data_IF_662746952122
#
_entry.id   IF_662746952122
#
_cell.length_a   1.000
_cell.length_b   1.000
_cell.length_c   1.000
_cell.angle_alpha   90.00
_cell.angle_beta   90.00
_cell.angle_gamma   90.00
#
_symmetry.space_group_name_H-M   'P 1'
#
loop_
_entity.id
_entity.type
_entity.pdbx_description
1 polymer ?
#
# COMPACT_ATOMS: atom_id res chain seq x y z
N UNK A 1 42.40 -8.69 -17.66
CA UNK A 1 41.44 -7.84 -18.62
C UNK A 1 40.23 -8.11 -17.85
N UNK A 2 39.36 -7.78 -16.87
CA UNK A 2 37.45 -8.01 -16.46
C UNK A 2 36.88 -8.34 -17.73
N UNK A 3 36.47 -9.22 -17.74
CA UNK A 3 35.31 -9.75 -18.54
C UNK A 3 34.28 -8.83 -17.96
N UNK A 4 34.10 -7.68 -18.90
CA UNK A 4 32.40 -6.85 -18.79
C UNK A 4 31.55 -7.81 -18.65
N UNK A 5 30.48 -7.94 -17.40
CA UNK A 5 29.28 -8.49 -17.69
C UNK A 5 28.34 -7.99 -18.33
N UNK A 6 27.57 -9.09 -18.90
CA UNK A 6 26.97 -8.33 -20.12
C UNK A 6 25.38 -8.75 -18.95
N UNK A 7 24.28 -7.80 -18.77
CA UNK A 7 23.03 -8.53 -18.19
C UNK A 7 22.75 -9.21 -19.30
N UNK A 8 21.56 -10.70 -18.57
CA UNK A 8 21.13 -10.85 -19.73
C UNK A 8 19.46 -10.27 -19.79
N UNK A 9 19.24 -9.82 -20.75
CA UNK A 9 18.41 -8.87 -21.42
C UNK A 9 17.09 -9.78 -22.06
N UNK A 10 15.91 -9.69 -21.38
CA UNK A 10 15.03 -10.09 -21.97
C UNK A 10 13.60 -9.06 -22.43
N UNK A 11 13.11 -9.15 -24.04
CA UNK A 11 12.31 -8.38 -24.34
C UNK A 11 11.27 -8.84 -24.21
N UNK A 12 10.44 -7.93 -24.01
CA UNK A 12 8.75 -8.07 -23.95
C UNK A 12 7.90 -7.29 -23.90
N UNK A 13 6.78 -7.95 -24.80
CA UNK A 13 5.55 -6.99 -25.40
C UNK A 13 4.63 -6.97 -23.53
N UNK A 14 4.26 -5.50 -23.34
CA UNK A 14 3.45 -5.59 -22.75
C UNK A 14 2.08 -4.05 -22.61
N UNK A 15 1.34 -4.45 -22.42
CA UNK A 15 0.54 -3.20 -23.04
C UNK A 15 0.83 -2.47 -24.49
N UNK A 16 1.33 -3.12 -25.42
CA UNK A 16 1.58 -2.86 -26.75
C UNK A 16 3.07 -1.86 -27.42
N UNK A 17 3.61 -2.26 -25.98
CA UNK A 17 4.89 -2.09 -25.36
C UNK A 17 6.26 -3.03 -25.25
N UNK A 18 7.17 -2.82 -26.15
CA UNK A 18 8.64 -3.48 -25.76
C UNK A 18 9.39 -3.04 -24.49
N UNK A 19 9.44 -3.46 -23.25
CA UNK A 19 10.16 -3.41 -22.52
C UNK A 19 11.65 -4.71 -22.49
N UNK A 20 12.92 -3.40 -21.92
CA UNK A 20 13.79 -4.57 -21.72
C UNK A 20 13.88 -4.86 -20.29
N UNK A 21 13.51 -6.34 -20.11
CA UNK A 21 13.78 -6.71 -18.50
C UNK A 21 15.12 -7.67 -17.82
N UNK A 22 15.42 -7.09 -16.96
CA UNK A 22 17.20 -7.21 -16.62
C UNK A 22 17.19 -8.25 -15.55
N UNK A 23 18.04 -9.10 -14.92
CA UNK A 23 18.39 -9.61 -13.94
C UNK A 23 17.15 -10.61 -13.64
N UNK A 24 16.33 -11.29 -14.00
CA UNK A 24 14.95 -11.74 -14.06
C UNK A 24 15.37 -12.77 -12.86
N UNK A 25 16.27 -13.40 -12.56
CA UNK A 25 16.99 -14.86 -11.91
C UNK A 25 17.26 -14.02 -10.55
N UNK A 26 17.29 -12.50 -10.20
CA UNK A 26 17.65 -11.99 -9.00
C UNK A 26 16.97 -12.02 -8.08
N UNK A 27 17.61 -12.76 -6.80
CA UNK A 27 17.08 -12.58 -6.17
C UNK A 27 16.28 -11.09 -4.83
N UNK A 28 15.22 -10.83 -5.14
CA UNK A 28 14.82 -10.04 -3.87
C UNK A 28 14.00 -9.91 -2.86
N UNK A 29 14.21 -11.49 -2.40
CA UNK A 29 13.52 -11.78 -0.78
C UNK A 29 14.75 -12.62 -0.92
N UNK A 30 16.13 -12.64 -0.43
CA UNK A 30 16.80 -13.92 0.14
C UNK A 30 16.05 -14.74 1.05
N UNK A 31 15.57 -14.92 1.60
CA UNK A 31 14.74 -15.38 3.05
C UNK A 31 14.13 -16.31 2.65
N UNK A 32 13.44 -16.06 1.15
CA UNK A 32 12.13 -16.92 0.70
C UNK A 32 12.18 -17.22 -1.00
N UNK A 33 14.17 -17.20 -1.35
CA UNK A 33 14.39 -17.57 -2.74
C UNK A 33 13.44 -16.82 -3.84
N UNK A 34 12.51 -15.59 -3.33
CA UNK A 34 12.00 -15.00 -4.53
C UNK A 34 12.61 -13.88 -5.32
N UNK A 35 12.68 -14.26 -6.71
CA UNK A 35 13.42 -13.69 -7.86
C UNK A 35 12.10 -12.68 -8.01
N UNK A 36 13.16 -11.70 -8.79
CA UNK A 36 12.63 -10.47 -9.38
C UNK A 36 11.60 -10.88 -10.48
N UNK A 37 11.68 -12.05 -11.20
CA UNK A 37 10.72 -12.62 -12.35
C UNK A 37 9.65 -12.39 -11.59
N UNK A 38 9.62 -13.53 -10.56
CA UNK A 38 8.33 -13.61 -9.70
C UNK A 38 7.87 -12.50 -9.25
N UNK A 39 8.67 -11.51 -8.56
CA UNK A 39 7.94 -10.10 -8.38
C UNK A 39 7.15 -9.52 -9.64
N UNK A 40 8.23 -9.79 -10.54
CA UNK A 40 7.36 -8.76 -11.77
C UNK A 40 6.03 -9.74 -12.24
N UNK A 41 5.72 -11.30 -12.08
CA UNK A 41 5.28 -11.97 -12.34
C UNK A 41 3.48 -11.37 -11.81
N UNK A 42 3.90 -11.74 -10.45
CA UNK A 42 3.02 -11.16 -9.03
C UNK A 42 2.38 -9.84 -9.81
N UNK A 43 3.16 -8.75 -9.88
CA UNK A 43 2.52 -7.59 -10.11
C UNK A 43 1.70 -7.57 -11.76
N UNK A 44 2.14 -8.21 -12.68
CA UNK A 44 1.24 -8.91 -13.24
C UNK A 44 0.22 -9.07 -13.37
N UNK A 45 -0.39 -10.24 -12.74
CA UNK A 45 -1.47 -10.70 -12.61
C UNK A 45 -2.43 -10.37 -11.34
N UNK A 46 -1.90 -8.94 -10.50
CA UNK A 46 -2.38 -8.37 -9.57
C UNK A 46 -2.95 -7.02 -10.68
N UNK A 47 -2.67 -6.83 -12.03
CA UNK A 47 -2.50 -5.46 -12.21
C UNK A 47 -3.78 -5.36 -12.42
N UNK A 48 -4.58 -5.79 -12.79
CA UNK A 48 -6.67 -5.42 -13.27
C UNK A 48 -7.45 -5.31 -12.06
N UNK A 49 -6.47 -5.23 -10.28
CA UNK A 49 -7.30 -4.92 -9.18
C UNK A 49 -6.45 -3.66 -8.72
N UNK A 50 -4.21 -4.18 -9.32
CA UNK A 50 -4.05 -2.62 -8.37
C UNK A 50 -4.30 -1.46 -8.94
N UNK A 51 -4.50 -1.48 -10.70
CA UNK A 51 -4.30 -0.41 -11.49
C UNK A 51 -5.26 0.64 -10.83
N UNK A 52 -6.66 0.48 -10.85
CA UNK A 52 -7.60 1.54 -10.43
C UNK A 52 -7.41 2.20 -9.21
N UNK A 53 -6.29 1.86 -8.00
CA UNK A 53 -6.19 2.02 -6.90
C UNK A 53 -4.82 3.07 -7.31
N UNK A 54 -4.11 2.45 -8.33
CA UNK A 54 -2.91 3.57 -8.64
C UNK A 54 -3.55 4.89 -9.30
N UNK A 55 -4.43 4.74 -10.38
CA UNK A 55 -5.22 5.53 -10.88
C UNK A 55 -5.01 7.35 -10.92
N UNK A 56 -4.35 7.61 -11.71
CA UNK A 56 -4.59 9.14 -11.20
C UNK A 56 -3.90 9.51 -10.09
N UNK A 57 -3.23 9.20 -9.30
CA UNK A 57 -2.42 9.22 -8.21
C UNK A 57 -1.03 9.14 -8.95
N UNK A 58 -0.26 10.44 -7.54
CA UNK A 58 1.60 10.95 -7.69
C UNK A 58 2.21 9.57 -7.14
N UNK A 59 2.65 8.81 -7.61
CA UNK A 59 3.61 7.30 -7.06
C UNK A 59 4.59 7.38 -6.36
N UNK A 60 4.79 7.67 -5.50
CA UNK A 60 5.95 7.01 -4.60
C UNK A 60 6.65 5.78 -4.80
N UNK A 61 7.98 5.14 -4.53
CA UNK A 61 7.73 4.33 -4.86
C UNK A 61 9.19 3.97 -3.76
N UNK A 62 9.07 2.60 -3.46
CA UNK A 62 10.41 2.21 -2.24
C UNK A 62 11.44 1.04 -3.29
N UNK A 63 12.33 1.59 -3.50
CA UNK A 63 13.11 0.61 -4.41
C UNK A 63 13.95 -0.29 -3.39
N UNK A 64 14.21 -1.82 -3.60
CA UNK A 64 15.30 -2.40 -3.15
C UNK A 64 16.36 -2.51 -4.32
N UNK A 65 17.41 -1.85 -4.40
CA UNK A 65 18.18 -2.09 -5.89
C UNK A 65 18.89 -3.41 -5.43
N UNK A 66 19.04 -4.28 -4.02
CA UNK A 66 19.85 -5.64 -3.96
C UNK A 66 19.35 -6.47 -3.22
N UNK A 67 17.43 -6.06 -3.14
CA UNK A 67 16.85 -7.32 -2.57
C UNK A 67 16.39 -6.67 -0.84
N UNK A 68 15.74 -7.12 -0.46
CA UNK A 68 15.18 -6.70 1.05
C UNK A 68 16.39 -6.50 2.15
N UNK A 69 16.91 -7.56 1.81
CA UNK A 69 18.28 -7.66 3.17
C UNK A 69 19.28 -6.12 2.90
N UNK A 70 18.89 -5.34 2.13
CA UNK A 70 20.03 -4.28 1.96
C UNK A 70 19.34 -2.87 2.11
N UNK A 71 20.09 -2.17 1.35
CA UNK A 71 19.90 -0.84 1.56
C UNK A 71 18.67 -0.33 0.34
N UNK A 72 17.08 0.36 1.46
CA UNK A 72 16.52 0.41 0.23
C UNK A 72 16.24 1.84 0.34
N UNK A 73 15.73 2.62 -0.49
CA UNK A 73 15.39 4.29 -0.51
C UNK A 73 14.02 4.32 -0.78
N UNK A 74 13.19 5.20 -0.50
CA UNK A 74 12.25 6.24 -1.30
C UNK A 74 12.51 7.16 -2.53
N UNK A 75 11.64 6.75 -3.55
CA UNK A 75 11.77 7.57 -4.39
C UNK A 75 10.33 8.44 -5.28
N UNK A 76 10.31 9.88 -4.97
CA UNK A 76 9.22 10.27 -5.78
C UNK A 76 9.76 10.91 -6.44
N UNK A 77 10.70 11.96 -6.75
CA UNK A 77 11.22 12.07 -7.79
C UNK A 77 11.69 11.18 -8.93
N UNK A 78 10.97 11.64 -10.52
CA UNK A 78 11.72 10.93 -11.50
C UNK A 78 13.14 10.96 -11.66
N UNK A 79 14.00 10.23 -12.16
CA UNK A 79 14.95 10.44 -12.55
C UNK A 79 15.07 11.32 -14.18
N UNK A 80 15.92 12.04 -14.57
CA UNK A 80 16.09 12.77 -15.42
C UNK A 80 16.11 11.72 -16.75
N UNK A 81 16.60 10.65 -17.07
CA UNK A 81 16.67 9.29 -17.54
C UNK A 81 15.25 8.43 -17.66
N UNK A 82 14.53 8.92 -16.96
CA UNK A 82 12.84 8.46 -17.14
C UNK A 82 12.58 8.46 -18.45
N UNK A 83 11.96 7.25 -19.32
CA UNK A 83 10.86 7.36 -20.64
C UNK A 83 10.27 8.70 -21.16
N UNK A 84 10.50 9.14 -22.08
CA UNK A 84 9.34 10.03 -22.39
C UNK A 84 8.37 9.50 -22.31
N UNK A 85 7.84 8.38 -22.94
CA UNK A 85 6.44 7.40 -22.44
C UNK A 85 5.94 6.91 -21.64
N UNK A 86 6.45 7.51 -19.89
CA UNK A 86 6.17 6.88 -18.70
C UNK A 86 4.63 8.99 -18.16
N UNK A 87 4.12 8.00 -17.81
CA UNK A 87 3.26 9.18 -17.82
C UNK A 87 3.66 10.14 -16.23
N UNK A 88 3.39 11.24 -16.02
CA UNK A 88 4.00 12.09 -14.91
C UNK A 88 3.10 13.25 -14.53
N UNK A 89 3.24 13.85 -13.31
CA UNK A 89 2.55 14.40 -12.75
C UNK A 89 3.71 15.65 -12.16
N UNK A 90 4.05 17.08 -12.36
CA UNK A 90 4.43 17.89 -11.50
C UNK A 90 3.62 18.48 -9.92
N UNK A 91 3.86 17.86 -9.11
CA UNK A 91 2.78 18.39 -8.00
C UNK A 91 3.92 19.34 -6.86
N UNK A 92 3.83 20.38 -6.50
CA UNK A 92 5.01 21.36 -5.93
C UNK A 92 6.27 21.32 -7.40
N UNK A 93 7.47 21.12 -6.27
CA UNK A 93 8.54 20.72 -6.50
C UNK A 93 9.09 19.21 -7.58
N UNK A 94 8.03 18.28 -7.02
CA UNK A 94 8.52 17.07 -7.47
C UNK A 94 7.98 16.30 -8.51
N UNK A 95 8.70 15.51 -8.94
CA UNK A 95 8.01 15.05 -10.79
C UNK A 95 7.86 13.84 -10.38
N UNK A 96 6.61 13.50 -10.18
CA UNK A 96 6.00 12.08 -9.99
C UNK A 96 5.73 10.78 -11.15
N UNK A 97 6.01 9.53 -11.13
CA UNK A 97 5.20 8.97 -12.44
C UNK A 97 3.89 9.03 -11.66
N UNK A 98 3.08 8.71 -12.83
CA UNK A 98 1.44 7.86 -12.82
C UNK A 98 1.67 6.53 -13.41
N UNK A 99 0.97 5.78 -12.94
CA UNK A 99 0.57 4.09 -13.28
C UNK A 99 -0.69 4.23 -14.07
N UNK A 100 -0.91 4.41 -15.52
CA UNK A 100 -1.96 4.16 -16.28
C UNK A 100 -2.20 2.80 -16.56
N UNK A 101 -0.95 1.97 -16.99
CA UNK A 101 -1.32 0.63 -17.35
C UNK A 101 0.00 -0.18 -17.07
N UNK A 102 -0.33 -1.72 -17.11
CA UNK A 102 0.59 -2.60 -16.87
C UNK A 102 2.08 -2.59 -17.38
N UNK A 103 2.16 -1.92 -18.60
CA UNK A 103 3.48 -1.26 -19.55
C UNK A 103 4.38 -0.34 -18.26
N UNK A 104 3.57 0.63 -17.66
CA UNK A 104 4.05 1.43 -16.66
C UNK A 104 4.68 1.17 -15.28
N UNK A 105 3.31 0.05 -15.01
CA UNK A 105 3.64 -0.42 -13.93
C UNK A 105 4.90 -1.79 -13.36
N UNK A 106 5.09 -2.19 -14.91
CA UNK A 106 6.39 -3.24 -15.07
C UNK A 106 7.77 -2.69 -15.10
N UNK A 107 7.29 -0.83 -15.91
CA UNK A 107 8.90 -0.50 -16.21
C UNK A 107 9.10 -0.33 -14.51
N UNK A 108 8.24 0.33 -13.44
CA UNK A 108 9.01 0.68 -12.45
C UNK A 108 9.10 -0.95 -11.62
N UNK A 109 8.65 -1.77 -11.40
CA UNK A 109 8.78 -2.61 -10.80
C UNK A 109 10.24 -3.44 -11.31
N UNK A 110 10.60 -3.56 -12.37
CA UNK A 110 12.07 -3.86 -13.06
C UNK A 110 12.88 -3.06 -12.43
N UNK A 111 12.20 -1.53 -12.09
CA UNK A 111 13.50 -0.84 -11.49
C UNK A 111 13.84 -1.17 -9.90
N UNK A 112 13.05 -2.52 -9.76
CA UNK A 112 13.21 -2.52 -8.20
C UNK A 112 12.39 -2.32 -7.16
N UNK A 113 11.33 -1.58 -7.85
CA UNK A 113 10.54 -0.59 -6.99
C UNK A 113 9.74 -1.98 -5.92
N UNK A 114 9.48 -2.00 -5.55
CA UNK A 114 9.07 -3.62 -4.64
C UNK A 114 8.02 -2.72 -4.08
N UNK A 115 7.84 -1.68 -3.06
CA UNK A 115 6.45 -1.08 -2.32
C UNK A 115 5.85 0.37 -3.39
N UNK A 116 4.50 0.10 -3.41
CA UNK A 116 4.35 1.39 -4.37
C UNK A 116 3.20 1.87 -2.92
N UNK A 117 3.46 3.53 -3.28
CA UNK A 117 2.94 4.40 -1.77
C UNK A 117 2.29 5.53 -2.79
N UNK A 118 1.02 5.36 -2.59
CA UNK A 118 0.22 6.31 -2.95
C UNK A 118 -0.50 7.52 -2.50
N UNK A 119 -0.64 8.65 -2.32
CA UNK A 119 -1.71 9.77 -1.34
C UNK A 119 -3.12 9.33 -1.45
N UNK A 120 -4.02 9.72 -0.58
CA UNK A 120 -5.43 9.49 -0.44
C UNK A 120 -5.93 10.41 -1.15
N UNK A 121 -5.52 11.78 -2.21
CA UNK A 121 -6.04 12.12 -3.13
C UNK A 121 -5.88 11.72 -4.38
N UNK A 122 -6.43 12.29 -5.51
CA UNK A 122 -6.06 12.14 -7.04
C UNK A 122 -5.58 13.15 -7.58
N UNK A 123 -4.73 13.29 -8.88
CA UNK A 123 -4.55 14.51 -9.91
C UNK A 123 -5.89 14.19 -11.12
N UNK A 124 -6.10 15.97 -10.84
CA UNK A 124 -6.68 16.23 -12.41
C UNK A 124 -6.43 17.58 -13.09
N UNK A 125 -5.77 17.73 -13.99
CA UNK A 125 -5.82 18.66 -14.91
C UNK A 125 -3.93 19.07 -13.88
N UNK A 126 -3.07 17.98 -13.66
CA UNK A 126 -2.01 18.72 -13.31
C UNK A 126 -2.04 18.78 -11.73
N UNK A 127 -3.52 19.16 -10.67
CA UNK A 127 -3.33 19.63 -9.68
C UNK A 127 -3.99 18.85 -8.70
N UNK A 128 -3.96 18.73 -7.39
CA UNK A 128 -4.65 18.49 -6.92
C UNK A 128 -5.67 18.60 -5.68
N UNK A 129 -6.66 16.93 -6.33
CA UNK A 129 -7.45 17.46 -5.84
C UNK A 129 -8.25 17.08 -4.66
N UNK A 130 -9.22 16.82 -4.19
CA UNK A 130 -9.54 16.78 -2.90
C UNK A 130 -9.61 15.35 -2.60
N UNK A 131 -9.31 14.92 -1.47
CA UNK A 131 -9.49 12.96 -1.38
C UNK A 131 -10.46 12.48 -1.52
N UNK A 132 -10.66 11.57 -2.55
CA UNK A 132 -11.73 10.32 -2.69
C UNK A 132 -11.44 8.82 -1.78
N UNK A 133 -10.47 9.13 -0.40
CA UNK A 133 -10.99 8.30 -0.04
C UNK A 133 -10.39 8.69 1.64
N UNK A 134 -10.32 8.28 2.31
CA UNK A 134 -10.00 8.30 3.74
C UNK A 134 -9.12 6.98 4.21
N UNK A 135 -8.22 6.85 4.97
CA UNK A 135 -7.34 5.79 5.26
C UNK A 135 -7.03 6.21 6.88
N UNK A 136 -7.58 4.70 7.83
CA UNK A 136 -7.23 4.97 8.85
C UNK A 136 -6.24 3.53 9.25
N UNK A 137 -5.06 3.74 9.47
CA UNK A 137 -3.73 3.21 9.92
C UNK A 137 -3.42 2.53 11.27
N UNK A 138 -3.91 1.30 11.62
CA UNK A 138 -3.45 0.79 12.99
C UNK A 138 -2.28 0.39 13.16
N UNK A 139 -1.33 0.97 13.50
CA UNK A 139 0.18 0.55 13.79
C UNK A 139 0.48 -0.32 15.08
N UNK A 140 0.90 -1.02 15.30
CA UNK A 140 0.53 -2.40 16.96
C UNK A 140 1.61 -1.80 17.77
N UNK A 141 1.96 -1.46 18.72
CA UNK A 141 2.97 -1.77 19.49
C UNK A 141 3.20 -2.94 20.69
N UNK A 142 4.35 -3.42 19.88
CA UNK A 142 5.19 -4.89 21.23
C UNK A 142 4.50 -4.97 22.33
N UNK A 143 3.97 -5.51 22.84
CA UNK A 143 3.42 -6.77 22.20
C UNK A 143 2.52 -7.24 21.39
N UNK A 144 1.63 -5.90 21.34
CA UNK A 144 0.19 -5.89 20.15
C UNK A 144 0.35 -6.23 19.35
N UNK A 145 0.17 -6.76 18.66
CA UNK A 145 0.03 -7.09 16.59
C UNK A 145 -1.51 -7.32 16.17
N UNK A 146 -1.84 -7.99 15.20
CA UNK A 146 -2.51 -8.12 14.33
C UNK A 146 -4.14 -8.51 15.30
N UNK A 147 -4.17 -9.10 16.14
CA UNK A 147 -5.31 -9.48 17.34
C UNK A 147 -5.76 -8.01 17.23
N UNK A 148 -4.76 -7.44 18.24
CA UNK A 148 -5.43 -6.17 18.85
C UNK A 148 -5.46 -4.89 17.23
N UNK A 149 -4.75 -5.10 16.57
CA UNK A 149 -5.69 -4.23 15.37
C UNK A 149 -6.47 -4.93 14.88
N UNK A 150 -7.59 -6.15 14.64
CA UNK A 150 -8.42 -6.44 14.68
C UNK A 150 -9.70 -6.04 15.50
N UNK A 151 -9.19 -5.91 16.42
CA UNK A 151 -10.61 -5.34 17.84
C UNK A 151 -10.28 -4.00 17.61
N UNK A 152 -9.73 -3.14 17.40
CA UNK A 152 -9.68 -2.00 16.98
C UNK A 152 -10.07 -1.30 15.67
N UNK A 153 -10.38 -2.26 14.91
CA UNK A 153 -10.95 -2.59 13.75
C UNK A 153 -12.48 -2.52 13.39
N UNK A 154 -12.87 -3.70 14.25
CA UNK A 154 -13.84 -3.55 14.21
C UNK A 154 -15.17 -2.54 14.65
N UNK A 155 -14.24 -1.48 16.39
CA UNK A 155 -14.32 -0.42 17.41
C UNK A 155 -14.92 0.50 15.94
N UNK A 156 -13.52 0.61 15.01
CA UNK A 156 -13.80 1.94 14.01
C UNK A 156 -14.98 1.40 12.94
N UNK A 157 -14.82 0.47 12.55
CA UNK A 157 -16.06 -0.08 11.51
C UNK A 157 -17.76 0.37 12.25
N UNK A 158 -17.62 -0.01 13.48
CA UNK A 158 -19.00 0.46 14.16
C UNK A 158 -19.33 1.75 14.09
N UNK A 159 -18.15 2.34 14.81
CA UNK A 159 -18.00 4.20 14.61
C UNK A 159 -18.55 5.14 13.62
N UNK A 160 -17.54 4.51 12.09
CA UNK A 160 -17.67 5.21 11.07
C UNK A 160 -19.18 4.73 10.09
N UNK A 161 -19.38 3.22 10.02
CA UNK A 161 -20.82 2.59 9.45
C UNK A 161 -21.98 3.80 10.37
N UNK A 162 -22.01 3.59 11.09
CA UNK A 162 -22.90 5.00 12.21
C UNK A 162 -22.58 6.34 11.34
N UNK A 163 -22.14 6.80 10.45
CA UNK A 163 -21.71 8.09 10.32
C UNK A 163 -22.18 7.95 8.22
N UNK A 164 -22.41 6.53 7.87
CA UNK A 164 -22.90 6.12 6.42
C UNK A 164 -21.30 5.87 5.60
N UNK A 165 -20.25 5.53 6.40
CA UNK A 165 -19.44 4.93 5.74
C UNK A 165 -18.54 3.52 5.71
N UNK A 166 -18.78 3.24 4.59
CA UNK A 166 -18.66 1.54 4.87
C UNK A 166 -16.93 1.58 4.86
N UNK A 167 -16.26 0.72 5.22
CA UNK A 167 -14.97 0.43 5.67
C UNK A 167 -14.38 -1.01 5.02
N UNK A 168 -13.40 -1.36 4.39
CA UNK A 168 -12.87 -2.01 3.70
C UNK A 168 -11.33 -2.22 4.38
N UNK A 169 -10.93 -3.64 4.77
CA UNK A 169 -9.94 -3.24 5.85
C UNK A 169 -9.04 -4.30 5.09
N UNK A 170 -7.54 -3.37 5.15
CA UNK A 170 -6.00 -4.04 4.00
C UNK A 170 -5.49 -4.42 5.21
N UNK A 171 -5.19 -5.81 5.72
CA UNK A 171 -3.67 -6.37 6.20
C UNK A 171 -2.46 -5.37 5.47
N UNK A 172 -1.57 -4.85 6.34
CA UNK A 172 -0.56 -3.81 5.76
C UNK A 172 0.76 -4.43 5.20
N UNK A 173 0.52 -6.12 5.04
CA UNK A 173 1.61 -7.07 4.63
C UNK A 173 3.02 -5.89 5.73
N UNK A 174 2.49 -5.78 6.72
CA UNK A 174 4.20 -5.73 7.93
C UNK A 174 3.64 -6.13 9.19
N UNK A 175 3.12 -5.38 10.15
CA UNK A 175 2.34 -5.45 11.33
C UNK A 175 1.15 -5.13 11.73
N UNK A 176 0.68 -4.49 11.17
CA UNK A 176 -0.47 -3.54 11.40
C UNK A 176 -1.73 -4.01 9.76
N UNK A 177 -2.83 -2.93 10.06
CA UNK A 177 -3.76 -3.20 9.09
C UNK A 177 -4.16 -1.89 9.04
N UNK A 178 -4.70 -1.35 7.85
CA UNK A 178 -5.37 -0.27 7.28
C UNK A 178 -6.76 -0.45 7.38
N UNK A 179 -7.70 0.66 7.44
CA UNK A 179 -9.14 0.82 7.18
C UNK A 179 -9.53 1.63 5.50
N UNK A 180 -10.24 1.56 5.24
CA UNK A 180 -10.25 2.67 3.50
C UNK A 180 -11.65 2.46 3.75
N UNK A 181 -12.42 3.93 3.59
CA UNK A 181 -13.40 4.24 2.88
C UNK A 181 -13.52 5.34 1.94
N UNK A 182 -14.05 5.04 1.10
CA UNK A 182 -14.98 5.88 -0.13
C UNK A 182 -14.85 7.50 0.81
N UNK A 183 -14.72 8.25 -0.19
CA UNK A 183 -15.22 9.48 0.15
C UNK A 183 -15.79 10.61 -1.19
N UNK A 184 -16.78 11.13 -0.85
CA UNK A 184 -17.42 11.92 -2.47
C UNK A 184 -16.27 13.68 -2.99
N UNK A 185 -15.14 13.86 -2.43
CA UNK A 185 -14.58 14.35 -2.70
C UNK A 185 -14.58 15.94 -2.15
N UNK A 186 -15.40 16.01 -1.49
CA UNK A 186 -16.47 16.97 -0.17
C UNK A 186 -15.31 17.98 0.50
N UNK A 187 -14.58 16.99 1.28
CA UNK A 187 -13.32 17.32 2.16
C UNK A 187 -12.56 17.45 1.81
N UNK A 188 -11.47 18.87 2.24
CA UNK A 188 -9.93 18.77 2.11
C UNK A 188 -9.20 17.72 2.31
N UNK A 189 -7.89 17.40 2.60
CA UNK A 189 -6.69 16.92 2.85
C UNK A 189 -6.64 16.53 4.65
N UNK A 190 -6.79 18.44 4.68
CA UNK A 190 -6.75 18.64 6.29
C UNK A 190 -8.30 18.54 7.10
N UNK A 191 -9.28 18.49 6.40
CA UNK A 191 -10.79 18.32 7.31
C UNK A 191 -11.32 16.71 6.86
N UNK A 192 -9.96 15.71 6.37
CA UNK A 192 -10.28 14.45 5.99
C UNK A 192 -9.24 13.84 7.34
N UNK A 193 -7.87 14.44 7.63
CA UNK A 193 -7.39 14.04 8.83
C UNK A 193 -7.95 14.68 10.03
N UNK A 194 -8.33 16.11 10.51
CA UNK A 194 -8.95 15.92 11.62
C UNK A 194 -10.18 14.94 11.86
N UNK A 195 -11.27 14.75 11.30
CA UNK A 195 -12.05 13.63 11.53
C UNK A 195 -11.52 12.19 11.78
N UNK A 196 -10.24 11.81 10.78
CA UNK A 196 -9.57 10.99 11.61
C UNK A 196 -9.08 10.72 12.94
N UNK A 197 -8.64 12.43 13.23
CA UNK A 197 -7.62 12.23 14.31
C UNK A 197 -9.23 12.72 15.46
N UNK A 198 -10.04 13.45 15.53
CA UNK A 198 -11.04 13.33 16.45
C UNK A 198 -11.33 11.64 16.58
N UNK A 199 -11.86 10.59 15.39
CA UNK A 199 -12.43 9.30 15.51
C UNK A 199 -11.12 8.66 16.68
N UNK A 200 -9.51 9.29 16.05
CA UNK A 200 -8.52 8.74 17.04
C UNK A 200 -8.58 8.98 18.48
N UNK A 201 -9.12 10.23 18.67
CA UNK A 201 -8.94 10.88 20.25
C UNK A 201 -10.49 9.66 21.13
N UNK A 202 -11.20 10.15 20.32
CA UNK A 202 -12.77 9.61 20.74
C UNK A 202 -12.46 8.47 21.30
N UNK A 203 -12.29 7.49 20.66
CA UNK A 203 -11.82 5.94 20.44
C UNK A 203 -10.66 6.11 21.70
N UNK A 204 -9.63 6.08 21.47
CA UNK A 204 -8.48 6.22 22.73
C UNK A 204 -9.08 6.58 23.89
N UNK A 205 -10.26 7.62 24.21
CA UNK A 205 -10.43 7.99 25.50
C UNK A 205 -11.61 6.85 25.96
N UNK A 206 -12.34 6.00 25.26
CA UNK A 206 -13.08 4.96 25.52
C UNK A 206 -12.25 3.61 25.41
N UNK A 207 -11.11 3.37 25.42
CA UNK A 207 -10.53 2.16 25.50
C UNK A 207 -9.14 2.95 25.57
N UNK A 208 -8.33 3.19 26.62
CA UNK A 208 -7.31 3.75 26.91
C UNK A 208 -6.42 2.55 27.00
N UNK A 209 -6.68 1.31 27.44
CA UNK A 209 -5.51 0.14 27.61
C UNK A 209 -5.44 -0.23 25.91
N UNK A 210 -6.08 -0.09 24.81
CA UNK A 210 -5.87 -0.93 23.64
C UNK A 210 -5.24 0.18 22.63
N UNK A 211 -5.65 1.26 23.00
CA UNK A 211 -5.70 2.43 21.66
C UNK A 211 -5.22 3.53 22.35
N UNK A 212 -4.30 4.28 21.13
CA UNK A 212 -3.34 5.55 21.68
C UNK A 212 -3.32 5.95 20.48
N UNK A 213 -3.90 7.69 20.53
CA UNK A 213 -3.72 8.25 19.13
C UNK A 213 -2.38 9.04 19.27
N UNK A 214 -1.64 9.36 20.03
CA UNK A 214 -0.64 10.52 20.70
C UNK A 214 0.39 9.62 19.50
N UNK A 215 1.84 10.29 18.87
CA UNK A 215 2.45 9.87 18.29
C UNK A 215 4.10 9.81 19.13
N UNK A 216 3.75 9.54 20.04
CA UNK A 216 4.93 9.65 21.09
C UNK A 216 5.00 8.15 21.22
N UNK A 217 6.26 7.09 20.81
CA UNK A 217 6.52 6.03 21.12
C UNK A 217 6.37 5.04 22.02
N UNK A 218 6.69 5.99 22.96
CA UNK A 218 6.67 5.34 24.37
C UNK A 218 5.40 4.91 25.04
N UNK A 219 4.75 5.32 24.10
CA UNK A 219 3.19 5.28 25.04
C UNK A 219 2.57 4.12 24.22
N UNK A 220 3.12 3.51 22.94
CA UNK A 220 2.21 2.16 22.26
C UNK A 220 2.58 0.73 22.74
N UNK A 221 3.59 0.61 23.70
CA UNK A 221 3.71 -1.01 23.96
C UNK A 221 2.54 -1.32 24.48
N UNK A 222 1.94 -2.48 23.91
CA UNK A 222 0.59 -3.14 24.10
C UNK A 222 -0.84 -2.67 23.93
N UNK A 223 -0.75 -1.33 22.88
CA UNK A 223 -1.46 -0.69 22.14
C UNK A 223 -1.51 -0.33 20.83
N UNK A 224 -2.47 -0.38 19.90
CA UNK A 224 -2.92 0.21 18.89
C UNK A 224 -2.31 1.61 18.98
N UNK A 225 -1.16 2.32 17.72
CA UNK A 225 -1.35 3.43 17.55
C UNK A 225 -2.40 3.33 16.26
N UNK A 226 -3.76 4.40 16.76
CA UNK A 226 -3.99 4.63 15.40
C UNK A 226 -3.45 6.23 14.66
N UNK A 227 -2.87 6.05 13.06
CA UNK A 227 -2.01 6.52 13.02
C UNK A 227 -3.02 7.61 11.88
N UNK A 228 -3.46 8.65 12.19
CA UNK A 228 -4.64 9.76 11.73
C UNK A 228 -3.81 10.41 10.25
N UNK A 229 -2.42 10.02 11.11
CA UNK A 229 -1.66 11.44 9.99
C UNK A 229 -1.71 10.99 8.18
N UNK A 230 -1.53 9.67 8.35
CA UNK A 230 -2.12 9.45 7.05
C UNK A 230 -2.71 9.84 5.71
N UNK A 231 -3.53 10.85 6.31
CA UNK A 231 -4.52 11.29 5.90
C UNK A 231 -3.84 13.04 5.23
N UNK A 232 -2.72 13.50 5.62
CA UNK A 232 -2.24 14.63 5.67
C UNK A 232 -1.36 14.57 4.41
N UNK A 233 -2.19 15.68 3.09
CA UNK A 233 -1.55 15.97 2.00
C UNK A 233 -0.79 15.72 1.37
N UNK A 234 0.62 15.70 1.78
CA UNK A 234 2.29 15.49 1.97
C UNK A 234 2.57 13.56 2.09
N UNK A 235 1.59 12.96 2.88
CA UNK A 235 1.78 11.64 3.11
C UNK A 235 1.30 10.68 2.04
N UNK A 236 1.95 9.50 2.39
CA UNK A 236 1.68 8.64 1.29
C UNK A 236 1.25 7.06 2.02
N UNK A 237 0.36 6.27 1.75
CA UNK A 237 0.07 5.10 2.45
C UNK A 237 0.61 3.74 1.27
N UNK A 238 1.07 2.89 1.64
CA UNK A 238 1.26 1.74 0.78
C UNK A 238 -0.31 1.31 -0.06
N UNK A 239 -0.01 1.18 -1.43
CA UNK A 239 -1.13 0.49 -1.71
C UNK A 239 -1.39 -0.62 -1.69
N UNK A 240 -3.21 -0.88 -1.85
CA UNK A 240 -3.57 -2.37 -1.96
C UNK A 240 -3.38 -3.10 -3.35
N UNK A 241 -2.84 -4.64 -2.34
CA UNK A 241 -2.26 -5.34 -3.92
C UNK A 241 -0.31 -4.87 -3.59
N UNK A 242 -0.04 -3.77 -3.14
CA UNK A 242 1.67 -3.48 -2.72
C UNK A 242 2.42 -4.96 -2.02
N UNK A 243 3.50 -5.25 -2.75
CA UNK A 243 4.22 -6.16 -2.02
C UNK A 243 4.84 -5.27 -1.24
N UNK A 244 5.56 -5.49 0.06
CA UNK A 244 6.42 -5.41 1.17
C UNK A 244 7.60 -5.49 0.62
N UNK A 245 8.52 -4.31 1.38
CA UNK A 245 9.97 -4.67 1.31
C UNK A 245 10.42 -5.83 2.56
N UNK A 246 9.97 -6.47 3.17
CA UNK A 246 10.14 -7.28 4.44
C UNK A 246 11.31 -9.03 4.00
N UNK A 247 11.17 -9.28 5.03
CA UNK A 247 11.89 -10.25 5.33
C UNK A 247 10.99 -11.62 3.99
N UNK A 248 10.28 -11.53 3.92
CA UNK A 248 9.29 -12.37 3.19
C UNK A 248 8.41 -10.97 2.27
N UNK A 249 7.80 -11.90 0.84
CA UNK A 249 7.01 -10.90 -0.04
C UNK A 249 5.19 -11.20 0.34
N UNK A 250 5.02 -10.39 1.36
CA UNK A 250 4.27 -10.14 2.50
C UNK A 250 3.61 -9.01 1.34
N UNK A 251 2.37 -8.71 1.37
CA UNK A 251 1.40 -8.27 0.83
C UNK A 251 0.54 -6.74 1.61
N UNK A 252 0.35 -5.31 0.78
CA UNK A 252 -0.77 -4.85 1.83
C UNK A 252 -2.63 -5.61 1.30
N UNK A 253 -2.53 -6.44 2.15
CA UNK A 253 -3.42 -7.43 1.08
C UNK A 253 -4.90 -7.01 1.68
N UNK A 254 -6.06 -7.09 0.98
CA UNK A 254 -7.32 -6.60 1.24
C UNK A 254 -7.76 -8.32 2.17
N UNK A 255 -9.03 -7.83 3.19
CA UNK A 255 -9.17 -8.86 3.93
C UNK A 255 -10.55 -8.63 4.06
N UNK A 256 -11.55 -10.08 4.18
CA UNK A 256 -12.78 -9.57 4.22
C UNK A 256 -13.30 -9.41 5.76
N UNK A 257 -14.52 -8.84 6.49
CA UNK A 257 -14.68 -8.33 7.55
C UNK A 257 -15.00 -10.33 8.50
N UNK A 258 -15.38 -11.05 7.86
CA UNK A 258 -15.58 -12.14 8.80
C UNK A 258 -14.11 -12.67 8.92
N UNK A 259 -12.96 -12.85 8.45
CA UNK A 259 -11.33 -13.13 8.58
C UNK A 259 -11.15 -11.70 10.05
N UNK A 260 -11.53 -10.60 10.02
CA UNK A 260 -11.27 -9.84 10.70
C UNK A 260 -11.95 -10.06 12.04
N UNK A 261 -12.95 -10.30 12.43
CA UNK A 261 -14.14 -10.69 13.58
C UNK A 261 -13.16 -12.13 14.06
N UNK A 262 -13.24 -13.26 13.11
CA UNK A 262 -12.62 -14.22 13.44
C UNK A 262 -10.88 -13.61 14.48
N UNK A 263 -10.11 -13.30 13.48
CA UNK A 263 -9.17 -12.78 14.04
C UNK A 263 -8.86 -11.83 15.64
N UNK A 264 -9.85 -11.27 15.93
CA UNK A 264 -10.45 -10.00 16.88
C UNK A 264 -10.59 -11.45 17.54
N UNK A 265 -11.58 -12.23 17.83
CA UNK A 265 -11.68 -13.48 18.93
C UNK A 265 -9.94 -14.24 18.96
N UNK A 266 -9.28 -14.43 18.33
CA UNK A 266 -7.66 -15.44 18.50
C UNK A 266 -7.84 -16.25 17.44
N UNK A 267 -8.45 -16.69 16.54
CA UNK A 267 -8.17 -17.05 15.09
C UNK A 267 -7.12 -16.90 14.24
N UNK A 268 -6.09 -17.62 13.67
CA UNK A 268 -5.44 -17.31 12.82
C UNK A 268 -5.58 -16.22 11.66
N UNK A 269 -4.81 -15.31 12.41
CA UNK A 269 -4.94 -13.85 11.48
C UNK A 269 -3.33 -13.65 11.44
N UNK A 270 -2.81 -13.67 9.99
CA UNK A 270 -1.79 -13.02 9.54
C UNK A 270 -1.59 -12.33 8.68
N UNK A 271 -0.48 -11.62 8.00
CA UNK A 271 -0.19 -11.13 6.83
C UNK A 271 -0.21 -11.99 5.93
N UNK A 272 -0.56 -11.56 4.45
CA UNK A 272 -0.34 -12.42 3.40
C UNK A 272 0.88 -12.55 2.71
N UNK A 273 1.39 -13.60 2.22
CA UNK A 273 2.28 -13.57 1.37
C UNK A 273 1.29 -13.53 -0.01
N UNK A 274 2.38 -13.17 -1.35
CA UNK A 274 1.96 -12.81 -2.42
C UNK A 274 1.35 -13.95 -3.24
N UNK A 275 1.54 -14.82 -2.80
CA UNK A 275 1.05 -16.24 -3.64
C UNK A 275 -0.29 -16.95 -3.03
N UNK A 276 -0.75 -16.65 -1.81
CA UNK A 276 -1.72 -16.50 -0.58
C UNK A 276 -2.98 -15.21 -1.37
N UNK A 277 -2.22 -13.72 -1.59
CA UNK A 277 -3.08 -13.20 -2.33
C UNK A 277 -3.61 -13.63 -3.80
N UNK A 278 -2.56 -14.28 -4.49
CA UNK A 278 -3.34 -14.82 -5.95
C UNK A 278 -4.14 -15.54 -5.85
N UNK A 279 -4.24 -16.80 -4.73
CA UNK A 279 -5.23 -17.92 -4.73
C UNK A 279 -6.57 -17.41 -4.06
N UNK A 280 -6.23 -16.00 -3.08
CA UNK A 280 -7.86 -15.69 -3.43
C UNK A 280 -8.24 -14.79 -4.12
N UNK A 281 -7.29 -13.74 -4.70
CA UNK A 281 -8.07 -13.07 -5.70
C UNK A 281 -8.94 -14.28 -7.24
N UNK A 282 -8.20 -15.28 -7.19
CA UNK A 282 -8.58 -16.53 -7.97
C UNK A 282 -10.31 -17.02 -7.55
N UNK A 283 -10.30 -16.99 -5.90
CA UNK A 283 -11.47 -17.49 -5.26
C UNK A 283 -12.25 -16.59 -4.90
N UNK A 284 -11.76 -15.34 -4.58
CA UNK A 284 -12.91 -14.59 -3.49
C UNK A 284 -13.27 -13.28 -4.75
N UNK A 285 -12.33 -12.72 -5.93
CA UNK A 285 -12.50 -11.62 -6.46
C UNK A 285 -11.78 -10.61 -5.77
N UNK A 286 -11.88 -9.32 -6.45
CA UNK A 286 -11.48 -8.29 -5.44
C UNK A 286 -12.38 -7.55 -4.32
N UNK A 287 -12.08 -7.85 -3.30
CA UNK A 287 -12.44 -7.50 -1.67
C UNK A 287 -12.74 -5.97 -1.65
N UNK A 288 -12.07 -5.10 -2.35
CA UNK A 288 -12.18 -3.49 -2.74
C UNK A 288 -12.94 -3.22 -3.66
N UNK A 289 -13.29 -3.82 -5.15
CA UNK A 289 -13.71 -3.14 -5.98
C UNK A 289 -14.79 -2.22 -5.40
N UNK A 290 -15.92 -2.19 -4.59
CA UNK A 290 -16.97 -1.13 -3.76
C UNK A 290 -16.48 -0.17 -3.63
N UNK A 291 -15.04 -0.13 -2.96
CA UNK A 291 -14.18 1.17 -2.51
C UNK A 291 -14.06 2.12 -3.39
N UNK A 292 -13.88 1.40 -4.67
CA UNK A 292 -13.44 2.16 -6.08
C UNK A 292 -15.03 2.88 -6.71
N UNK A 293 -16.17 2.05 -6.71
CA UNK A 293 -17.21 2.38 -6.88
C UNK A 293 -18.36 3.42 -6.73
N UNK A 294 -17.71 4.22 -5.01
CA UNK A 294 -17.69 5.11 -4.22
C UNK A 294 -17.82 6.56 -4.59
#
# INVERSE_FOLDING_TARGET
>A
MAERYVPEVTRVEVAGRTLKLTSLDKLLYPSTETTKGEVLNYYAQVSEVLLPHLADRALTRVRYPHGTNDQSFFEKNLPSGAPSWLPRVRIDDVTYPMVEDLSHLTYLVNLNSIELHIPQWRVDDGERQHPDRLVIDLDPGSPAGLKECAQVALMVRDRLEALGLDLYPVTSGSKGMQLYAGLPGDLTSDQTRDLAQQLAQELTKKHPELIVWKMTKSLRPGKVFLDWSQNVAAKTTVCPYSLRGKETPTVAAPRSWDEVEAGAQGAKFEQLMFDEVLDRLESDGDLLADLLAS
#
